data_IF_394611171509
#
_entry.id   IF_394611171509
#
_cell.length_a   1.000
_cell.length_b   1.000
_cell.length_c   1.000
_cell.angle_alpha   90.00
_cell.angle_beta   90.00
_cell.angle_gamma   90.00
#
_symmetry.space_group_name_H-M   'P 1'
#
loop_
_entity.id
_entity.type
_entity.pdbx_description
1 polymer ?
#
# COMPACT_ATOMS: atom_id res chain seq x y z
N UNK A 1 50.09 10.41 -68.60
CA UNK A 1 50.66 10.07 -67.35
C UNK A 1 49.78 11.17 -66.50
N UNK A 2 48.75 10.58 -65.62
CA UNK A 2 47.18 10.88 -64.83
C UNK A 2 47.71 10.94 -63.61
N UNK A 3 47.56 11.64 -62.53
CA UNK A 3 47.89 11.59 -61.46
C UNK A 3 46.14 11.37 -60.49
N UNK A 4 46.04 10.45 -60.17
CA UNK A 4 44.96 10.43 -59.29
C UNK A 4 45.24 10.70 -58.13
N UNK A 5 44.33 12.03 -57.51
CA UNK A 5 44.56 11.99 -56.00
C UNK A 5 43.20 10.99 -55.72
N UNK A 6 44.22 10.64 -54.57
CA UNK A 6 43.05 9.70 -54.14
C UNK A 6 43.01 10.51 -52.33
N UNK A 7 41.55 11.30 -51.93
CA UNK A 7 41.42 12.18 -51.24
C UNK A 7 40.26 10.96 -49.88
N UNK A 8 41.51 10.62 -48.99
CA UNK A 8 40.85 9.53 -47.79
C UNK A 8 39.86 10.58 -47.47
N UNK A 9 38.86 10.45 -46.69
CA UNK A 9 37.77 10.62 -45.61
C UNK A 9 37.92 10.25 -44.39
N UNK A 10 38.73 10.79 -43.60
CA UNK A 10 38.22 10.60 -42.20
C UNK A 10 37.23 10.75 -41.26
N UNK A 11 36.12 10.00 -41.46
CA UNK A 11 35.05 9.61 -40.71
C UNK A 11 35.22 10.00 -39.11
N UNK A 12 35.20 11.08 -38.31
CA UNK A 12 35.32 11.05 -37.28
C UNK A 12 34.20 10.12 -36.47
N UNK A 13 34.05 9.20 -35.81
CA UNK A 13 32.85 8.15 -34.89
C UNK A 13 32.85 9.43 -33.54
N UNK A 14 32.11 10.35 -33.27
CA UNK A 14 32.03 11.05 -32.17
C UNK A 14 31.15 9.98 -31.22
N UNK A 15 31.26 9.44 -30.66
CA UNK A 15 31.69 8.53 -29.35
C UNK A 15 30.60 9.49 -28.70
N UNK A 16 29.10 9.52 -28.77
CA UNK A 16 28.09 10.47 -27.53
C UNK A 16 28.32 9.30 -26.31
N UNK A 17 29.55 9.96 -25.54
CA UNK A 17 29.47 9.02 -23.96
C UNK A 17 27.94 9.47 -23.59
N UNK A 18 26.86 9.10 -23.12
CA UNK A 18 25.79 9.34 -22.65
C UNK A 18 26.34 9.80 -20.83
N UNK A 19 25.79 10.67 -20.34
CA UNK A 19 26.35 10.62 -18.74
C UNK A 19 25.99 9.55 -17.75
N UNK A 20 26.53 8.31 -17.81
CA UNK A 20 25.96 7.47 -16.54
C UNK A 20 26.00 8.53 -15.34
N UNK A 21 25.05 8.96 -14.95
CA UNK A 21 24.55 9.75 -14.14
C UNK A 21 25.49 8.69 -12.73
N UNK A 22 26.20 8.66 -12.60
CA UNK A 22 27.52 8.50 -11.09
C UNK A 22 27.22 9.72 -10.32
N UNK A 23 25.89 9.75 -9.36
CA UNK A 23 25.59 9.62 -8.47
C UNK A 23 26.19 9.37 -7.25
N UNK A 24 27.04 10.81 -6.82
CA UNK A 24 28.21 10.80 -5.76
C UNK A 24 27.27 10.60 -4.72
N UNK A 25 27.48 9.07 -3.96
CA UNK A 25 26.41 9.16 -2.64
C UNK A 25 27.89 9.01 -1.81
N UNK A 26 27.88 10.59 -1.01
CA UNK A 26 28.51 10.55 -0.27
C UNK A 26 27.38 10.33 1.03
N UNK A 27 27.79 8.76 0.86
CA UNK A 27 27.30 7.97 2.34
C UNK A 27 27.47 6.80 1.92
N UNK A 28 28.44 5.91 1.72
CA UNK A 28 28.88 4.53 1.91
C UNK A 28 28.71 3.94 2.99
N UNK A 29 26.90 3.87 3.19
CA UNK A 29 26.43 2.92 3.96
C UNK A 29 26.45 1.36 3.23
N UNK A 30 27.41 0.94 2.96
CA UNK A 30 27.49 -0.64 2.32
C UNK A 30 26.26 -1.31 2.40
N UNK A 31 25.26 -0.94 1.18
CA UNK A 31 24.20 -2.02 1.77
C UNK A 31 24.23 -3.53 1.96
N UNK A 32 24.13 -4.10 3.48
CA UNK A 32 24.78 -5.46 3.55
C UNK A 32 24.28 -6.06 3.10
N UNK A 33 24.26 -7.37 2.10
CA UNK A 33 23.28 -8.22 1.53
C UNK A 33 22.36 -9.12 2.31
N UNK A 34 21.05 -8.68 2.10
CA UNK A 34 20.33 -10.14 2.54
C UNK A 34 19.79 -11.74 2.21
N UNK A 35 20.51 -12.34 3.19
CA UNK A 35 20.08 -13.63 2.58
C UNK A 35 18.66 -13.95 2.58
N UNK A 36 18.23 -14.46 1.89
CA UNK A 36 17.02 -15.05 1.58
C UNK A 36 17.24 -16.17 1.58
N UNK A 37 16.30 -16.90 2.52
CA UNK A 37 15.80 -18.55 3.35
C UNK A 37 15.14 -19.17 2.34
N UNK A 38 14.39 -18.61 1.52
CA UNK A 38 13.08 -19.20 0.81
C UNK A 38 12.24 -18.03 -0.20
N UNK A 39 11.89 -18.00 -0.96
CA UNK A 39 11.33 -17.12 -2.01
C UNK A 39 10.20 -17.93 -2.76
N UNK A 40 9.04 -17.35 -3.35
CA UNK A 40 8.27 -17.70 -4.25
C UNK A 40 7.27 -16.89 -4.70
N UNK A 41 6.35 -17.61 -5.33
CA UNK A 41 4.87 -16.76 -5.85
C UNK A 41 3.56 -18.31 -5.36
N UNK A 42 2.37 -17.87 -5.63
CA UNK A 42 0.92 -18.90 -5.72
C UNK A 42 0.40 -18.37 -5.74
N UNK A 43 -1.50 -18.31 -5.94
CA UNK A 43 -2.54 -17.60 -6.04
C UNK A 43 -3.53 -18.64 -4.68
N UNK A 44 -4.27 -17.17 -4.34
CA UNK A 44 -4.78 -17.85 -3.15
C UNK A 44 -6.57 -17.51 -3.53
N UNK A 45 -7.48 -17.68 -3.18
CA UNK A 45 -9.04 -17.54 -3.42
C UNK A 45 -9.47 -17.42 -4.72
N UNK A 46 -10.48 -16.84 -5.33
CA UNK A 46 -10.58 -16.74 -6.26
C UNK A 46 -12.11 -17.21 -7.10
N UNK A 47 -12.39 -17.35 -7.95
CA UNK A 47 -13.94 -18.22 -8.72
C UNK A 47 -12.93 -19.27 -9.33
N UNK A 48 -14.02 -20.13 -10.01
CA UNK A 48 -13.86 -21.28 -11.01
C UNK A 48 -15.47 -21.24 -11.78
N UNK A 49 -15.14 -20.57 -12.86
CA UNK A 49 -16.52 -20.63 -13.57
C UNK A 49 -16.44 -22.37 -14.50
N UNK A 50 -17.80 -22.64 -14.75
CA UNK A 50 -17.78 -23.83 -15.34
C UNK A 50 -18.79 -24.04 -16.68
N UNK A 51 -18.41 -23.90 -17.73
CA UNK A 51 -19.39 -23.81 -18.95
C UNK A 51 -19.96 -25.27 -19.02
N UNK A 52 -21.31 -25.07 -20.11
CA UNK A 52 -22.24 -26.08 -20.29
C UNK A 52 -21.38 -27.01 -20.89
N UNK A 53 -20.20 -27.46 -20.90
CA UNK A 53 -19.66 -28.62 -21.91
C UNK A 53 -18.00 -28.64 -20.71
N UNK A 54 -18.26 -28.40 -19.35
CA UNK A 54 -17.45 -28.77 -18.78
C UNK A 54 -15.86 -28.49 -18.38
N UNK A 55 -15.96 -26.97 -19.41
CA UNK A 55 -14.77 -26.46 -19.55
C UNK A 55 -14.57 -25.34 -18.46
N UNK A 56 -13.41 -24.53 -17.69
CA UNK A 56 -13.11 -24.21 -16.59
C UNK A 56 -12.30 -22.88 -16.58
N UNK A 57 -12.61 -21.91 -16.22
CA UNK A 57 -12.11 -21.03 -16.11
C UNK A 57 -11.66 -20.43 -14.62
N UNK A 58 -10.52 -20.01 -14.17
CA UNK A 58 -9.82 -19.92 -12.84
C UNK A 58 -9.73 -18.21 -13.16
N UNK A 59 -10.85 -17.65 -11.76
CA UNK A 59 -10.74 -16.13 -12.02
C UNK A 59 -10.60 -15.51 -10.73
N UNK A 60 -10.27 -14.36 -10.86
CA UNK A 60 -10.84 -13.31 -9.15
C UNK A 60 -10.02 -13.87 -8.18
N UNK A 61 -8.81 -14.41 -8.46
CA UNK A 61 -7.79 -14.58 -7.40
C UNK A 61 -6.39 -13.58 -7.12
N UNK A 62 -6.15 -13.48 -5.89
CA UNK A 62 -4.94 -12.78 -5.72
C UNK A 62 -3.54 -13.38 -5.94
N UNK A 63 -2.61 -13.12 -6.29
CA UNK A 63 -1.35 -13.33 -6.59
C UNK A 63 -0.66 -12.81 -5.09
N UNK A 64 0.63 -13.96 -5.19
CA UNK A 64 1.09 -13.78 -3.78
C UNK A 64 2.69 -13.85 -3.91
N UNK A 65 3.95 -12.83 -3.79
CA UNK A 65 4.56 -12.90 -3.88
C UNK A 65 5.33 -12.78 -2.49
N UNK A 66 6.35 -13.98 -2.13
CA UNK A 66 6.71 -14.14 -0.35
C UNK A 66 8.42 -14.70 -0.69
N UNK A 67 9.03 -13.59 0.34
CA UNK A 67 10.36 -14.05 0.86
C UNK A 67 10.34 -13.92 2.27
N UNK A 68 11.40 -14.89 2.64
CA UNK A 68 11.85 -15.07 3.83
C UNK A 68 13.20 -15.38 3.93
N UNK A 69 13.46 -14.06 5.03
CA UNK A 69 15.07 -14.10 5.31
C UNK A 69 15.15 -15.37 6.10
N UNK A 70 16.76 -15.11 6.38
CA UNK A 70 17.58 -16.42 7.34
C UNK A 70 17.37 -15.94 8.64
N UNK A 71 16.77 -16.24 9.30
CA UNK A 71 16.56 -15.86 10.71
C UNK A 71 15.45 -15.32 10.81
N UNK A 72 14.42 -15.42 10.08
CA UNK A 72 13.19 -14.85 10.02
C UNK A 72 12.14 -14.59 11.31
N UNK A 73 11.74 -13.26 11.61
CA UNK A 73 10.80 -13.55 12.60
C UNK A 73 9.24 -13.88 13.16
N UNK A 74 8.98 -14.33 13.95
CA UNK A 74 7.71 -15.55 13.90
C UNK A 74 6.86 -14.75 13.74
N UNK A 75 6.38 -13.51 12.93
CA UNK A 75 5.12 -13.37 12.38
C UNK A 75 5.55 -12.81 11.32
N UNK A 76 5.22 -12.88 9.54
CA UNK A 76 5.39 -12.70 8.59
C UNK A 76 4.72 -11.42 8.65
N UNK A 77 5.09 -10.50 7.80
CA UNK A 77 3.79 -9.29 7.26
C UNK A 77 3.58 -9.60 5.73
N UNK A 78 1.77 -9.19 6.24
CA UNK A 78 1.77 -9.18 4.42
C UNK A 78 0.89 -8.22 4.11
N UNK A 79 0.93 -7.39 2.75
CA UNK A 79 1.26 -6.56 2.64
C UNK A 79 -0.21 -6.29 1.38
N UNK A 80 -1.18 -5.25 1.95
CA UNK A 80 -2.45 -5.06 0.77
C UNK A 80 -2.32 -3.56 0.88
N UNK A 81 -2.36 -3.15 -1.06
CA UNK A 81 -2.23 -2.29 -1.51
C UNK A 81 -3.59 -1.19 -1.77
N UNK A 82 -3.56 0.04 -2.30
CA UNK A 82 -4.68 0.65 -2.49
C UNK A 82 -5.07 0.72 -3.77
N UNK A 83 -6.27 1.55 -3.74
CA UNK A 83 -7.11 1.76 -5.16
C UNK A 83 -5.70 2.27 -6.40
N UNK A 84 -5.80 1.98 -7.33
CA UNK A 84 -5.13 1.90 -8.60
C UNK A 84 -3.50 1.05 -8.39
N UNK A 85 -3.31 0.92 -7.31
CA UNK A 85 -2.38 0.14 -6.96
C UNK A 85 -2.14 -1.54 -7.44
N UNK A 86 -1.01 -1.65 -7.18
CA UNK A 86 -0.35 -3.18 -6.90
C UNK A 86 0.80 -3.22 -5.92
N UNK A 87 1.31 -4.86 -5.82
CA UNK A 87 2.19 -4.90 -5.01
C UNK A 87 3.12 -4.08 -5.45
N UNK A 88 4.16 -3.43 -6.55
CA UNK A 88 4.91 -2.82 -6.55
C UNK A 88 5.04 -1.51 -5.99
N UNK A 89 4.00 -0.73 -5.50
CA UNK A 89 4.11 0.36 -4.16
C UNK A 89 4.90 -0.08 -2.88
N UNK A 90 5.15 -1.41 -2.43
CA UNK A 90 5.58 -1.74 -1.44
C UNK A 90 7.17 -1.92 -1.34
N UNK A 91 7.33 -2.15 -2.84
CA UNK A 91 8.64 -2.60 -3.35
C UNK A 91 9.81 -1.20 -3.73
N UNK A 92 10.43 -0.65 -4.99
CA UNK A 92 11.30 -0.13 -4.50
C UNK A 92 10.21 0.98 -4.68
N UNK A 93 10.90 2.40 -3.99
CA UNK A 93 9.73 3.84 -4.30
C UNK A 93 9.88 4.24 -5.82
N UNK A 94 9.18 5.21 -6.25
CA UNK A 94 9.24 6.02 -7.27
C UNK A 94 10.63 6.50 -7.38
N UNK A 95 11.84 7.14 -6.61
CA UNK A 95 13.22 7.88 -6.57
C UNK A 95 13.60 6.78 -6.35
N UNK A 96 13.47 5.57 -6.26
CA UNK A 96 15.03 4.23 -6.67
C UNK A 96 15.02 3.85 -5.11
N UNK A 97 14.63 4.51 -4.31
CA UNK A 97 15.16 4.04 -2.90
C UNK A 97 14.65 2.44 -2.00
N UNK A 98 14.58 1.92 -1.64
CA UNK A 98 14.46 0.69 -0.42
C UNK A 98 12.41 1.06 -0.21
N UNK A 99 11.77 0.47 -0.86
CA UNK A 99 10.44 0.32 0.12
C UNK A 99 10.56 -0.66 0.90
N UNK A 100 9.01 -0.48 1.09
CA UNK A 100 8.71 -1.31 2.48
C UNK A 100 9.10 -2.82 2.97
N UNK A 101 8.61 -3.31 1.75
CA UNK A 101 9.46 -4.88 1.44
C UNK A 101 11.10 -5.09 1.96
N UNK A 102 11.89 -4.38 0.81
CA UNK A 102 12.96 -4.61 1.47
C UNK A 102 13.86 -4.31 2.61
N UNK A 103 13.10 -3.04 3.10
CA UNK A 103 13.46 -2.63 5.19
C UNK A 103 13.03 -3.10 5.61
N UNK A 104 11.53 -4.24 5.79
CA UNK A 104 11.57 -5.31 6.70
C UNK A 104 11.99 -6.75 6.47
N UNK A 105 12.56 -6.66 5.32
CA UNK A 105 13.92 -8.02 5.50
C UNK A 105 14.94 -7.73 5.43
N UNK A 106 15.46 -6.29 5.93
CA UNK A 106 16.64 -6.17 6.45
C UNK A 106 16.39 -6.35 8.37
N UNK A 107 15.16 -5.92 8.54
CA UNK A 107 14.61 -5.73 9.70
C UNK A 107 14.03 -7.09 10.34
N UNK A 108 14.31 -8.35 9.46
CA UNK A 108 14.36 -10.08 9.63
C UNK A 108 12.65 -10.15 9.56
N UNK A 109 12.26 -9.33 8.72
CA UNK A 109 10.50 -10.03 8.75
C UNK A 109 10.44 -11.16 7.46
N UNK A 110 9.73 -11.57 6.87
CA UNK A 110 9.45 -12.52 5.96
C UNK A 110 8.30 -11.69 5.38
N UNK A 111 8.20 -11.27 4.62
CA UNK A 111 6.96 -10.17 3.23
C UNK A 111 6.47 -11.46 2.27
N UNK A 112 5.07 -10.91 2.42
CA UNK A 112 4.31 -11.54 1.36
C UNK A 112 2.99 -10.43 0.79
N UNK A 113 3.74 -9.87 -1.11
CA UNK A 113 3.21 -8.83 -1.14
C UNK A 113 2.16 -9.45 -2.53
N UNK A 114 0.96 -9.11 -2.05
CA UNK A 114 0.09 -9.39 -2.53
C UNK A 114 -0.60 -8.40 -3.68
N UNK A 115 -0.57 -8.80 -4.92
CA UNK A 115 -1.62 -8.48 -5.71
C UNK A 115 -3.30 -8.53 -5.50
N UNK A 116 -4.07 -7.84 -5.14
CA UNK A 116 -5.43 -8.07 -5.04
C UNK A 116 -5.90 -8.51 -5.96
N UNK A 117 -7.46 -9.45 -6.25
CA UNK A 117 -7.83 -10.26 -7.49
C UNK A 117 -8.16 -8.93 -8.48
N UNK A 118 -7.98 -9.09 -9.78
CA UNK A 118 -8.20 -8.15 -10.57
C UNK A 118 -7.46 -7.20 -10.75
N UNK A 119 -6.35 -7.10 -10.35
CA UNK A 119 -5.26 -6.24 -10.60
C UNK A 119 -3.95 -6.83 -10.60
N UNK A 120 -2.58 -5.96 -11.23
CA UNK A 120 -1.31 -6.18 -11.10
C UNK A 120 -1.31 -7.85 -11.65
N UNK A 121 -0.43 -8.69 -10.84
CA UNK A 121 -0.36 -10.15 -11.38
C UNK A 121 -1.31 -10.66 -11.58
N UNK A 122 -2.60 -10.60 -11.08
CA UNK A 122 -3.66 -11.10 -10.74
C UNK A 122 -5.30 -10.34 -11.38
N UNK A 123 -4.54 -10.17 -12.61
CA UNK A 123 -5.86 -9.44 -13.36
C UNK A 123 -6.25 -10.55 -14.25
N UNK A 124 -6.91 -11.91 -14.03
CA UNK A 124 -7.76 -12.55 -14.84
C UNK A 124 -9.11 -12.35 -13.76
N UNK A 125 -9.93 -11.68 -14.45
CA UNK A 125 -11.55 -11.35 -13.94
C UNK A 125 -12.26 -12.27 -14.60
N UNK A 126 -13.41 -12.79 -13.37
CA UNK A 126 -14.44 -13.45 -13.85
C UNK A 126 -15.72 -12.66 -15.03
N UNK A 127 -15.33 -11.17 -15.01
CA UNK A 127 -16.31 -10.48 -15.27
C UNK A 127 -15.68 -9.71 -16.87
N UNK A 128 -16.65 -9.73 -17.80
CA UNK A 128 -15.84 -8.82 -19.04
C UNK A 128 -16.09 -7.46 -18.95
N UNK A 129 -14.66 -6.61 -19.12
CA UNK A 129 -13.60 -5.64 -19.10
C UNK A 129 -13.25 -4.79 -20.02
N UNK A 130 -13.81 -3.90 -20.42
CA UNK A 130 -13.25 -2.54 -21.25
C UNK A 130 -12.46 -1.50 -20.55
N UNK A 131 -11.08 -1.73 -20.97
CA UNK A 131 -10.12 -0.80 -20.48
C UNK A 131 -10.33 0.33 -21.31
N UNK A 132 -10.17 1.72 -20.68
CA UNK A 132 -10.27 3.13 -21.52
C UNK A 132 -9.09 3.74 -20.32
N UNK A 133 -8.00 4.56 -21.07
CA UNK A 133 -7.29 5.69 -20.77
C UNK A 133 -8.25 6.67 -20.03
N UNK A 134 -7.61 6.97 -18.59
CA UNK A 134 -8.12 7.64 -17.84
C UNK A 134 -7.09 8.77 -17.91
N UNK A 135 -7.77 10.50 -17.56
CA UNK A 135 -6.78 11.42 -17.78
C UNK A 135 -7.13 12.12 -16.00
N UNK A 136 -6.70 11.18 -15.27
CA UNK A 136 -7.02 11.60 -13.89
C UNK A 136 -5.44 12.13 -12.79
N UNK A 137 -4.21 11.51 -13.45
CA UNK A 137 -3.38 11.72 -13.02
C UNK A 137 -3.06 13.22 -11.49
N UNK A 138 -3.78 13.94 -12.65
CA UNK A 138 -4.13 15.23 -11.78
C UNK A 138 -4.54 15.54 -10.56
N UNK A 139 -5.57 14.85 -10.46
CA UNK A 139 -6.61 14.42 -9.55
C UNK A 139 -6.26 13.62 -8.25
N UNK A 140 -5.16 12.85 -8.86
CA UNK A 140 -4.19 11.99 -7.96
C UNK A 140 -3.25 12.38 -7.07
N UNK A 141 -2.54 13.64 -8.15
CA UNK A 141 -1.63 14.28 -7.39
C UNK A 141 -2.41 14.93 -6.50
N UNK A 142 -3.10 16.09 -6.66
CA UNK A 142 -3.95 16.50 -5.46
C UNK A 142 -4.59 15.80 -4.37
N UNK A 143 -5.12 14.87 -4.35
CA UNK A 143 -6.06 14.15 -3.75
C UNK A 143 -4.63 13.27 -2.34
N UNK A 144 -3.71 12.87 -3.36
CA UNK A 144 -2.75 12.41 -2.38
C UNK A 144 -2.10 13.02 -1.53
N UNK A 145 -2.35 14.02 -1.54
CA UNK A 145 -1.35 15.72 -0.89
C UNK A 145 -0.27 15.75 -1.22
N UNK A 146 0.36 15.22 -2.76
CA UNK A 146 1.38 16.19 -2.93
C UNK A 146 1.29 17.53 -3.26
N UNK A 147 0.24 17.91 -3.83
CA UNK A 147 0.33 19.40 -3.47
C UNK A 147 -0.91 19.57 -4.03
N UNK A 148 -1.56 20.64 -4.96
CA UNK A 148 -2.22 21.24 -6.24
C UNK A 148 -1.48 21.61 -7.45
N UNK A 149 -1.73 20.32 -8.06
CA UNK A 149 -0.96 20.12 -9.49
C UNK A 149 -1.15 21.66 -10.40
N UNK A 150 -0.02 22.21 -10.61
CA UNK A 150 1.67 21.07 -10.68
C UNK A 150 2.46 21.89 -9.48
N UNK A 151 1.79 22.28 -8.74
CA UNK A 151 2.22 22.88 -7.45
C UNK A 151 2.86 21.79 -6.39
N UNK A 152 3.39 21.59 -6.14
CA UNK A 152 3.97 20.65 -4.57
C UNK A 152 3.65 21.44 -3.22
N UNK A 153 3.26 20.89 -2.23
CA UNK A 153 3.37 21.74 -0.89
C UNK A 153 4.69 21.80 -0.49
N UNK A 154 4.82 22.89 0.18
CA UNK A 154 6.57 23.13 0.80
C UNK A 154 6.53 21.86 2.07
N UNK A 155 7.77 21.39 2.18
CA UNK A 155 7.79 21.01 3.23
C UNK A 155 7.55 19.07 2.91
N UNK A 156 6.53 18.96 1.67
CA UNK A 156 6.34 17.70 1.15
C UNK A 156 7.47 16.50 1.10
N UNK A 157 6.82 15.25 1.46
CA UNK A 157 8.36 14.23 1.64
C UNK A 157 8.14 13.23 0.37
N UNK A 158 7.70 14.02 -1.13
CA UNK A 158 8.00 13.54 -2.13
C UNK A 158 9.37 13.84 -3.08
N UNK A 159 9.95 13.70 -3.87
CA UNK A 159 10.82 14.50 -4.93
C UNK A 159 10.19 15.29 -5.93
N UNK A 160 10.81 16.50 -5.91
CA UNK A 160 9.86 17.10 -6.81
C UNK A 160 10.74 17.15 -8.58
N UNK A 161 11.55 15.88 -8.75
CA UNK A 161 12.23 15.18 -10.40
C UNK A 161 11.03 14.58 -10.76
N UNK A 162 11.17 15.36 -11.67
CA UNK A 162 10.09 14.92 -13.40
C UNK A 162 10.26 13.35 -13.32
N UNK A 163 11.02 12.48 -13.28
CA UNK A 163 11.40 11.44 -13.60
C UNK A 163 10.60 10.68 -12.63
N UNK A 164 10.60 11.14 -11.18
CA UNK A 164 9.98 10.45 -9.89
C UNK A 164 8.69 10.76 -10.14
N UNK A 165 7.84 11.65 -10.59
CA UNK A 165 6.38 11.40 -10.76
C UNK A 165 5.85 10.91 -12.03
N UNK A 166 6.86 10.93 -12.74
CA UNK A 166 6.29 10.03 -13.84
C UNK A 166 6.46 8.32 -13.31
N UNK A 167 7.00 7.74 -12.49
CA UNK A 167 7.71 6.62 -11.95
C UNK A 167 6.49 6.43 -11.61
N UNK A 168 6.22 7.72 -10.19
CA UNK A 168 4.90 7.31 -9.41
C UNK A 168 3.81 7.17 -10.17
N UNK A 169 3.04 7.99 -11.29
CA UNK A 169 2.29 7.70 -12.30
C UNK A 169 2.02 6.07 -12.73
N UNK A 170 3.31 5.62 -13.36
CA UNK A 170 3.09 4.51 -14.15
C UNK A 170 3.19 2.74 -13.22
N UNK A 171 3.28 3.51 -11.75
CA UNK A 171 2.89 2.35 -10.86
C UNK A 171 1.59 2.11 -10.34
N UNK A 172 0.26 2.83 -11.27
CA UNK A 172 -0.93 2.92 -11.53
C UNK A 172 -1.34 1.97 -12.34
N UNK A 173 -2.24 1.25 -11.77
CA UNK A 173 -3.26 -0.12 -12.37
C UNK A 173 -4.41 -0.25 -12.41
N UNK A 174 -4.89 -0.44 -13.55
CA UNK A 174 -6.56 -0.35 -13.31
C UNK A 174 -7.00 -1.42 -12.82
N UNK A 175 -8.02 -1.60 -12.12
CA UNK A 175 -8.78 -2.79 -11.81
C UNK A 175 -9.99 -3.54 -12.82
N UNK A 176 -9.33 -4.61 -13.35
CA UNK A 176 -9.83 -5.66 -14.19
C UNK A 176 -11.38 -5.99 -13.67
N UNK A 177 -12.43 -4.97 -13.98
CA UNK A 177 -14.08 -5.31 -13.43
C UNK A 177 -14.03 -4.33 -12.52
N UNK A 178 -15.53 -4.63 -11.63
CA UNK A 178 -15.91 -4.03 -10.44
C UNK A 178 -15.47 -3.98 -9.04
N UNK A 179 -14.73 -3.24 -8.53
CA UNK A 179 -14.16 -3.15 -7.28
C UNK A 179 -15.28 -3.96 -5.81
N UNK A 180 -14.63 -5.20 -5.96
CA UNK A 180 -15.51 -5.89 -4.89
C UNK A 180 -14.32 -5.78 -3.71
N UNK A 181 -14.83 -5.63 -2.56
CA UNK A 181 -13.96 -4.89 -1.44
C UNK A 181 -14.14 -6.60 -0.49
N UNK A 182 -15.37 -7.71 -0.66
CA UNK A 182 -15.22 -8.80 0.15
C UNK A 182 -14.68 -9.96 -0.73
N UNK A 183 -14.32 -9.78 -2.16
CA UNK A 183 -14.07 -10.56 -2.78
C UNK A 183 -12.20 -10.57 -2.44
N UNK A 184 -11.77 -9.45 -2.18
CA UNK A 184 -10.63 -9.09 -1.69
C UNK A 184 -10.47 -9.37 -0.92
N UNK A 185 -10.96 -9.07 0.33
CA UNK A 185 -11.28 -9.90 1.80
C UNK A 185 -11.38 -11.40 2.06
N UNK A 186 -12.06 -11.80 1.21
CA UNK A 186 -11.83 -13.61 1.13
C UNK A 186 -10.49 -13.84 0.61
N UNK A 187 -10.26 -13.61 -0.58
CA UNK A 187 -8.84 -13.50 -1.30
C UNK A 187 -7.81 -13.43 0.05
N UNK A 188 -7.34 -12.77 0.47
CA UNK A 188 -6.50 -12.29 2.17
C UNK A 188 -6.80 -13.09 3.17
N UNK A 189 -7.97 -13.47 3.71
CA UNK A 189 -8.36 -14.65 4.89
C UNK A 189 -7.93 -15.61 3.79
N UNK A 190 -8.16 -16.35 3.11
CA UNK A 190 -7.53 -17.64 2.41
C UNK A 190 -6.04 -17.75 2.30
N UNK A 191 -5.44 -16.31 2.14
CA UNK A 191 -4.03 -16.10 2.74
C UNK A 191 -3.71 -16.79 4.11
N UNK A 192 -4.26 -15.65 5.04
CA UNK A 192 -3.73 -15.98 6.01
C UNK A 192 -4.26 -17.28 6.79
N UNK A 193 -5.13 -18.05 6.29
CA UNK A 193 -5.65 -19.61 6.44
C UNK A 193 -4.47 -20.03 6.17
N UNK A 194 -3.47 -19.82 4.97
CA UNK A 194 -2.74 -20.93 4.13
C UNK A 194 -1.23 -20.49 4.76
N UNK A 195 -1.13 -19.69 5.10
CA UNK A 195 0.39 -19.20 5.44
C UNK A 195 0.57 -18.74 7.38
N UNK A 196 -0.75 -19.27 8.24
CA UNK A 196 -0.74 -19.09 9.58
C UNK A 196 -0.84 -17.81 10.07
N UNK A 197 -0.27 -17.36 11.13
CA UNK A 197 -0.49 -16.19 12.05
C UNK A 197 0.60 -15.53 11.30
N UNK A 198 -0.35 -14.13 10.44
CA UNK A 198 0.27 -12.87 10.59
C UNK A 198 0.50 -11.76 10.57
N UNK A 199 0.89 -10.38 10.41
CA UNK A 199 0.81 -9.01 10.74
C UNK A 199 0.36 -8.24 9.32
N UNK A 200 -0.88 -7.47 9.34
CA UNK A 200 -1.73 -7.49 8.30
C UNK A 200 -1.30 -6.13 8.11
N UNK A 201 -0.27 -5.32 6.73
CA UNK A 201 -0.14 -4.19 6.54
C UNK A 201 -1.03 -3.27 5.85
N UNK A 202 -1.35 -2.88 5.84
CA UNK A 202 -3.13 -2.03 4.51
C UNK A 202 -2.81 -0.49 4.04
N UNK A 203 -3.31 -0.13 3.48
CA UNK A 203 -2.95 0.96 2.74
C UNK A 203 -4.31 1.62 2.01
N UNK A 204 -4.80 3.15 1.88
CA UNK A 204 -5.93 3.01 1.71
C UNK A 204 -7.03 1.98 1.67
N UNK A 205 -7.78 2.03 0.06
CA UNK A 205 -8.57 1.07 -0.08
C UNK A 205 -7.98 -0.31 0.78
N UNK A 206 -6.89 -1.13 0.47
CA UNK A 206 -6.39 -1.68 1.54
C UNK A 206 -7.46 -1.52 2.98
N UNK A 207 -6.85 -0.59 3.27
CA UNK A 207 -7.25 -0.55 5.04
C UNK A 207 -8.96 -1.40 4.82
N UNK A 208 -9.78 -0.71 3.76
CA UNK A 208 -11.26 -1.23 4.03
C UNK A 208 -11.26 -3.02 3.77
N UNK A 209 -10.31 -2.77 3.08
CA UNK A 209 -10.00 -4.34 2.90
C UNK A 209 -9.91 -4.85 3.92
N UNK A 210 -8.71 -4.91 4.84
CA UNK A 210 -8.20 -5.14 6.37
C UNK A 210 -9.75 -5.15 7.20
N UNK A 211 -10.22 -3.87 7.41
CA UNK A 211 -11.47 -4.39 7.96
C UNK A 211 -12.38 -5.28 7.77
N UNK A 212 -12.67 -5.76 6.53
CA UNK A 212 -13.85 -6.81 6.18
C UNK A 212 -12.94 -8.09 6.16
N UNK A 213 -11.56 -8.42 6.44
CA UNK A 213 -10.76 -9.29 6.44
C UNK A 213 -10.71 -9.77 7.86
N UNK A 214 -10.30 -9.22 8.49
CA UNK A 214 -10.39 -9.62 10.00
C UNK A 214 -11.42 -10.20 10.55
N UNK A 215 -12.63 -10.17 10.37
CA UNK A 215 -13.78 -11.21 11.31
C UNK A 215 -13.50 -12.69 10.50
N UNK A 216 -13.28 -12.57 9.59
CA UNK A 216 -13.01 -13.93 8.16
C UNK A 216 -11.78 -15.03 8.87
N UNK A 217 -11.03 -14.67 9.47
CA UNK A 217 -9.66 -15.48 9.51
C UNK A 217 -9.30 -15.27 11.20
N UNK A 218 -8.86 -16.11 11.88
CA UNK A 218 -8.23 -16.39 13.37
C UNK A 218 -6.66 -15.70 13.48
N UNK A 219 -6.18 -15.73 12.08
CA UNK A 219 -4.95 -15.69 11.92
C UNK A 219 -4.22 -14.19 12.11
N UNK A 220 -4.73 -12.96 12.05
CA UNK A 220 -4.40 -11.70 11.79
C UNK A 220 -3.83 -11.41 13.49
N UNK A 221 -2.57 -11.00 13.54
CA UNK A 221 -1.98 -10.80 14.86
C UNK A 221 -1.82 -9.25 15.09
N UNK A 222 -2.03 -8.46 14.34
CA UNK A 222 -1.72 -6.85 14.11
C UNK A 222 -1.96 -6.34 12.94
N UNK A 223 -3.04 -5.23 13.02
CA UNK A 223 -2.76 -4.55 11.84
C UNK A 223 -2.25 -3.34 12.04
N UNK A 224 -1.20 -2.88 11.07
CA UNK A 224 -0.94 -1.67 10.20
C UNK A 224 -1.54 -0.83 9.26
N UNK A 225 -2.27 0.08 9.54
CA UNK A 225 -2.88 0.90 8.83
C UNK A 225 -2.73 1.82 7.96
N UNK A 226 -1.74 2.51 6.98
CA UNK A 226 -1.61 4.11 6.55
C UNK A 226 -3.09 3.78 5.75
N UNK A 227 -2.96 5.34 5.99
CA UNK A 227 -4.11 6.21 5.68
C UNK A 227 -5.73 4.99 5.11
N UNK A 228 -5.65 4.71 5.92
CA UNK A 228 -7.11 3.48 5.41
C UNK A 228 -8.70 4.55 5.53
N UNK A 229 -8.99 3.56 3.97
CA UNK A 229 -10.00 4.10 3.48
C UNK A 229 -11.20 3.48 3.70
N UNK A 230 -12.69 3.98 3.48
CA UNK A 230 -13.77 3.47 3.77
C UNK A 230 -14.15 1.76 4.94
N UNK A 231 -15.24 1.77 4.75
CA UNK A 231 -15.92 1.00 5.92
C UNK A 231 -15.14 0.53 7.21
N UNK A 232 -14.95 1.98 8.09
CA UNK A 232 -14.53 1.55 8.96
C UNK A 232 -15.70 1.11 9.74
N UNK A 233 -15.73 -0.02 10.58
CA UNK A 233 -16.58 -1.16 11.46
C UNK A 233 -16.84 -0.20 12.24
N UNK A 234 -18.60 0.02 12.90
CA UNK A 234 -18.99 0.29 14.16
C UNK A 234 -20.34 -0.55 14.64
N UNK A 235 -20.53 -0.97 15.75
CA UNK A 235 -21.12 -1.70 15.99
C UNK A 235 -22.69 -1.02 15.75
N UNK A 236 -23.77 -1.71 15.33
CA UNK A 236 -25.31 -0.60 15.18
C UNK A 236 -25.75 -0.06 16.36
N UNK A 237 -25.90 1.40 15.55
CA UNK A 237 -26.61 2.11 16.08
C UNK A 237 -25.16 3.22 16.88
N UNK A 238 -24.26 2.93 17.13
CA UNK A 238 -22.90 3.58 17.39
C UNK A 238 -21.84 4.15 16.39
N UNK A 239 -22.68 4.25 15.09
CA UNK A 239 -21.96 5.03 13.88
C UNK A 239 -22.10 6.36 14.23
N UNK A 240 -20.85 7.01 14.64
CA UNK A 240 -21.32 8.50 14.35
C UNK A 240 -21.52 9.18 12.63
N UNK A 241 -21.84 10.44 13.12
CA UNK A 241 -22.23 10.99 11.63
C UNK A 241 -21.65 11.28 10.40
N UNK A 242 -20.12 11.51 10.63
CA UNK A 242 -18.89 11.55 10.01
C UNK A 242 -19.16 10.29 9.25
N UNK A 243 -19.11 9.12 9.91
CA UNK A 243 -19.33 7.70 9.29
C UNK A 243 -20.31 7.37 8.07
N UNK A 244 -21.39 8.11 8.23
CA UNK A 244 -22.60 8.17 6.91
C UNK A 244 -22.21 8.68 6.13
N UNK A 245 -21.05 9.72 5.97
CA UNK A 245 -20.85 10.51 4.95
C UNK A 245 -20.28 9.53 3.85
N UNK A 246 -20.51 10.14 2.40
CA UNK A 246 -20.24 9.27 1.62
C UNK A 246 -18.70 10.18 1.11
N UNK A 247 -17.61 8.92 0.20
CA UNK A 247 -16.67 9.61 -0.44
C UNK A 247 -16.92 9.74 -1.44
N UNK A 248 -15.73 10.70 -1.83
CA UNK A 248 -15.89 10.91 -3.65
C UNK A 248 -15.98 9.74 -4.23
N UNK A 249 -15.69 8.84 -4.08
CA UNK A 249 -15.70 7.23 -4.77
C UNK A 249 -17.46 7.05 -4.77
N UNK A 250 -17.90 7.44 -3.57
CA UNK A 250 -19.42 6.88 -3.83
C UNK A 250 -19.67 6.01 -2.62
N UNK A 251 -18.65 5.84 -1.64
CA UNK A 251 -18.99 4.71 -0.24
C UNK A 251 -18.82 5.46 0.81
N UNK A 252 -20.13 4.58 1.65
CA UNK A 252 -19.33 5.70 3.18
C UNK A 252 -18.65 5.04 3.93
N UNK A 253 -17.85 6.37 4.46
CA UNK A 253 -16.82 6.20 5.72
C UNK A 253 -16.55 4.91 5.99
N UNK A 254 -17.72 4.89 7.31
CA UNK A 254 -18.29 3.80 8.09
C UNK A 254 -19.26 2.77 7.82
N UNK A 255 -19.43 1.79 8.18
CA UNK A 255 -19.77 0.46 8.27
C UNK A 255 -20.59 0.15 9.47
N UNK A 256 -22.00 -0.17 9.74
CA UNK A 256 -22.47 -0.77 11.21
C UNK A 256 -22.49 -1.90 10.72
N UNK A 257 -22.11 -2.95 11.97
CA UNK A 257 -22.10 -4.29 12.24
C UNK A 257 -22.13 -4.86 13.51
N UNK A 258 -22.52 -6.02 13.45
CA UNK A 258 -22.97 -6.86 14.77
C UNK A 258 -21.94 -6.27 15.50
N UNK A 259 -22.37 -6.37 17.00
CA UNK A 259 -21.77 -6.34 17.98
C UNK A 259 -20.25 -7.42 18.31
N UNK A 260 -21.18 -8.26 18.13
CA UNK A 260 -20.01 -9.83 18.00
C UNK A 260 -18.65 -9.93 17.05
N UNK A 261 -19.25 -9.05 15.91
CA UNK A 261 -17.88 -8.91 14.91
C UNK A 261 -16.86 -7.50 15.08
N UNK A 262 -17.52 -6.25 15.62
CA UNK A 262 -16.59 -5.44 16.04
C UNK A 262 -15.90 -5.99 17.43
N UNK A 263 -16.37 -6.55 18.20
CA UNK A 263 -15.32 -7.16 19.23
C UNK A 263 -14.04 -8.19 18.60
N UNK A 264 -14.29 -8.14 17.35
CA UNK A 264 -12.70 -9.09 16.96
C UNK A 264 -11.99 -7.92 16.69
N UNK A 265 -12.33 -7.13 16.75
CA UNK A 265 -11.46 -5.51 16.80
C UNK A 265 -10.95 -5.03 18.17
N UNK A 266 -11.07 -5.65 19.05
CA UNK A 266 -10.67 -5.21 20.19
C UNK A 266 -9.73 -6.61 21.26
N UNK A 267 -9.50 -7.35 20.29
CA UNK A 267 -8.62 -8.74 20.24
C UNK A 267 -7.55 -8.48 19.65
N UNK A 268 -6.50 -7.84 19.08
CA UNK A 268 -5.59 -7.52 18.82
C UNK A 268 -5.07 -6.18 19.07
N UNK A 269 -3.88 -6.02 18.72
CA UNK A 269 -3.42 -4.18 18.52
C UNK A 269 -3.78 -4.28 17.09
N UNK A 270 -3.74 -3.01 17.21
CA UNK A 270 -4.08 -2.19 15.82
C UNK A 270 -3.22 -0.78 16.17
N UNK A 271 -3.00 -0.29 14.70
CA UNK A 271 -2.13 0.94 14.94
C UNK A 271 -2.55 1.76 13.50
N UNK A 272 -2.82 2.81 13.84
CA UNK A 272 -3.69 3.54 11.93
C UNK A 272 -2.47 5.17 11.94
N UNK A 273 -2.06 4.86 10.78
CA UNK A 273 -1.31 5.98 10.51
C UNK A 273 -2.22 7.17 9.33
N UNK A 274 -2.17 8.68 9.61
CA UNK A 274 -2.03 9.37 8.67
C UNK A 274 -1.39 10.59 8.57
N UNK A 275 -0.93 11.01 7.49
CA UNK A 275 0.13 11.90 6.66
C UNK A 275 -0.46 13.39 7.36
N UNK A 276 0.59 14.26 6.16
CA UNK A 276 0.31 15.57 6.88
C UNK A 276 -0.65 16.18 5.62
N UNK A 277 -0.86 17.59 5.41
CA UNK A 277 -1.37 18.22 4.40
C UNK A 277 -3.11 18.14 4.66
N UNK A 278 -3.56 17.92 5.88
CA UNK A 278 -5.10 18.07 6.28
C UNK A 278 -5.34 19.00 6.42
N UNK A 279 -6.79 20.00 5.59
CA UNK A 279 -6.88 21.35 6.15
C UNK A 279 -8.20 20.88 6.66
N UNK A 280 -8.14 22.03 7.31
CA UNK A 280 -9.09 22.28 8.69
C UNK A 280 -10.32 22.52 8.41
N UNK A 281 -10.54 23.14 7.44
CA UNK A 281 -12.18 23.63 6.68
C UNK A 281 -12.06 22.75 5.07
N UNK A 282 -13.61 22.55 4.84
CA UNK A 282 -13.95 22.44 3.60
C UNK A 282 -13.81 22.94 2.49
N UNK A 283 -12.45 23.89 2.11
CA UNK A 283 -12.55 24.32 1.02
C UNK A 283 -11.64 23.62 0.03
N UNK A 284 -11.68 21.95 0.00
CA UNK A 284 -11.25 21.36 -1.00
C UNK A 284 -11.36 19.96 -0.75
N UNK A 285 -12.52 19.38 -1.01
CA UNK A 285 -13.43 18.23 -0.45
C UNK A 285 -12.57 17.11 -1.13
N UNK A 286 -11.81 17.29 -1.65
CA UNK A 286 -10.20 16.05 -2.13
C UNK A 286 -9.63 15.78 -1.24
N UNK A 287 -9.46 17.08 -0.45
CA UNK A 287 -7.91 16.76 0.74
C UNK A 287 -8.68 16.66 1.98
N UNK A 288 -10.26 17.92 2.44
CA UNK A 288 -10.64 17.32 3.46
C UNK A 288 -11.32 15.87 3.88
N UNK A 289 -11.62 15.34 3.11
CA UNK A 289 -12.09 13.99 3.00
C UNK A 289 -10.77 13.53 4.13
N UNK A 290 -9.52 13.15 3.77
CA UNK A 290 -8.47 12.64 4.64
C UNK A 290 -8.72 13.48 6.05
N UNK A 291 -9.23 14.68 6.33
CA UNK A 291 -9.65 15.16 7.79
C UNK A 291 -10.74 14.68 8.42
N UNK A 292 -11.60 14.77 7.85
CA UNK A 292 -13.44 13.85 8.36
C UNK A 292 -12.55 12.36 8.83
N UNK A 293 -11.01 11.76 7.96
CA UNK A 293 -11.02 10.18 7.91
C UNK A 293 -10.64 10.05 9.48
N UNK A 294 -9.19 11.33 9.69
CA UNK A 294 -8.47 11.43 10.61
C UNK A 294 -9.29 11.59 12.00
N UNK A 295 -10.04 12.36 12.01
CA UNK A 295 -11.60 12.58 12.90
C UNK A 295 -12.14 11.08 13.38
N UNK A 296 -12.96 10.57 12.24
CA UNK A 296 -14.01 9.16 12.31
C UNK A 296 -12.82 8.08 13.35
N UNK A 297 -11.39 7.78 12.32
CA UNK A 297 -10.55 6.96 12.63
C UNK A 297 -10.13 6.95 14.86
N UNK A 298 -9.97 8.53 14.76
CA UNK A 298 -9.79 8.48 16.01
C UNK A 298 -10.98 8.38 17.19
N UNK A 299 -12.62 8.36 17.09
CA UNK A 299 -13.96 7.93 17.28
C UNK A 299 -13.64 6.53 17.05
N UNK A 300 -13.71 5.95 16.45
CA UNK A 300 -13.31 4.76 16.64
C UNK A 300 -12.20 3.50 17.60
N UNK A 301 -10.80 4.19 17.17
CA UNK A 301 -9.88 3.93 18.06
C UNK A 301 -10.36 3.94 19.27
N UNK A 302 -11.11 5.25 19.73
CA UNK A 302 -11.72 5.25 20.84
C UNK A 302 -12.69 4.14 21.64
N UNK A 303 -13.60 4.16 20.65
CA UNK A 303 -14.40 3.11 21.04
C UNK A 303 -14.06 1.37 21.13
N UNK A 304 -13.04 1.08 19.96
CA UNK A 304 -12.05 -0.24 20.01
C UNK A 304 -11.51 -0.05 21.59
N UNK A 305 -11.17 0.90 22.45
CA UNK A 305 -10.37 1.00 23.72
C UNK A 305 -11.56 0.73 24.72
N UNK A 306 -12.64 1.65 24.53
CA UNK A 306 -13.86 0.99 25.50
C UNK A 306 -14.16 -0.19 25.63
N UNK A 307 -14.51 -0.62 24.32
CA UNK A 307 -14.45 -2.55 24.87
C UNK A 307 -13.12 -3.50 25.22
N UNK A 308 -12.02 -2.44 25.39
CA UNK A 308 -10.75 -3.79 25.98
C UNK A 308 -9.78 -3.82 25.06
N UNK A 309 -10.14 -3.22 23.57
CA UNK A 309 -9.15 -3.18 22.71
C UNK A 309 -7.74 -2.57 23.06
N UNK A 310 -7.11 -2.49 21.84
CA UNK A 310 -5.54 -1.59 21.50
C UNK A 310 -5.71 -1.02 20.50
N UNK A 311 -6.09 0.30 20.28
CA UNK A 311 -6.05 1.02 18.54
C UNK A 311 -5.54 2.30 19.64
N UNK A 312 -4.65 2.59 18.53
CA UNK A 312 -3.84 4.04 18.38
C UNK A 312 -3.96 4.37 16.77
N UNK A 313 -4.27 5.64 16.90
CA UNK A 313 -4.33 6.40 15.61
C UNK A 313 -3.21 7.71 16.00
N UNK A 314 -2.34 7.67 14.76
CA UNK A 314 -1.13 8.37 14.82
C UNK A 314 -1.69 9.64 13.67
N UNK A 315 -1.31 10.76 14.07
CA UNK A 315 -1.19 11.89 12.63
C UNK A 315 -0.04 12.15 12.86
N UNK A 316 0.70 11.77 11.59
CA UNK A 316 2.35 12.03 11.50
C UNK A 316 2.81 13.45 12.12
N UNK A 317 2.33 14.09 11.76
CA UNK A 317 3.25 15.51 12.46
C UNK A 317 2.74 15.81 13.62
N UNK A 318 1.66 14.93 14.82
CA UNK A 318 2.00 15.08 16.32
C UNK A 318 3.02 14.62 16.60
N UNK A 319 3.66 13.61 15.92
CA UNK A 319 5.01 12.94 16.08
C UNK A 319 6.53 13.31 15.85
N UNK A 320 6.55 14.27 15.15
CA UNK A 320 7.27 15.51 14.46
C UNK A 320 7.45 15.07 13.47
N UNK A 321 7.13 14.35 12.50
CA UNK A 321 7.03 13.55 10.77
C UNK A 321 6.32 14.47 9.93
N UNK A 322 6.86 15.61 9.68
CA UNK A 322 5.54 16.43 8.46
C UNK A 322 6.29 16.36 7.23
N UNK A 323 5.23 16.58 6.40
CA UNK A 323 4.84 16.84 4.81
C UNK A 323 5.13 15.01 4.32
N UNK A 324 4.47 14.41 5.05
CA UNK A 324 4.23 12.71 4.48
C UNK A 324 3.27 12.76 3.82
N UNK A 325 2.79 12.24 2.26
CA UNK A 325 1.96 12.47 1.22
C UNK A 325 0.86 11.25 2.09
N UNK A 326 -0.11 10.97 0.27
CA UNK A 326 -1.12 9.93 1.08
C UNK A 326 -0.08 8.01 1.21
N UNK A 327 1.25 8.02 1.06
CA UNK A 327 1.62 7.52 0.94
C UNK A 327 3.38 7.22 1.71
N UNK A 328 2.81 7.27 3.12
CA UNK A 328 4.01 7.36 4.50
C UNK A 328 5.40 6.41 4.01
N UNK A 329 4.95 4.99 3.65
CA UNK A 329 5.63 4.08 3.34
C UNK A 329 6.49 4.38 2.28
N UNK A 330 6.35 5.26 1.21
CA UNK A 330 7.05 5.29 -0.10
C UNK A 330 7.82 6.63 -0.01
N UNK A 331 7.20 7.64 0.97
CA UNK A 331 7.64 9.33 1.02
C UNK A 331 9.00 9.15 1.22
N UNK A 332 9.92 10.30 1.15
CA UNK A 332 11.70 10.53 1.65
C UNK A 332 11.60 10.24 2.69
N UNK A 333 11.34 10.02 3.67
CA UNK A 333 11.59 9.87 5.13
C UNK A 333 10.83 8.30 5.35
N UNK A 334 10.85 7.45 4.85
CA UNK A 334 9.79 6.17 4.80
C UNK A 334 10.51 5.48 5.61
N UNK A 335 12.30 5.28 5.97
CA UNK A 335 12.79 4.72 6.71
C UNK A 335 12.27 4.90 8.00
N UNK A 336 12.45 6.56 8.85
CA UNK A 336 11.26 6.86 9.75
C UNK A 336 10.27 6.52 10.20
N UNK A 337 9.52 6.18 9.23
CA UNK A 337 8.16 5.23 9.36
C UNK A 337 8.10 3.90 9.26
N UNK A 338 9.28 3.36 8.94
CA UNK A 338 9.32 2.03 9.08
C UNK A 338 10.24 1.87 10.54
N UNK A 339 10.63 2.32 10.89
CA UNK A 339 11.31 2.35 12.29
C UNK A 339 10.37 2.59 13.45
N UNK A 340 9.67 3.64 13.06
CA UNK A 340 7.95 3.77 13.93
C UNK A 340 7.48 2.51 13.95
N UNK A 341 6.93 1.85 13.06
CA UNK A 341 5.96 0.79 12.79
C UNK A 341 7.18 -0.47 13.71
N UNK A 342 8.09 -0.37 13.17
CA UNK A 342 9.23 -1.66 13.87
C UNK A 342 9.23 -1.59 15.78
N UNK A 343 9.43 -0.35 16.03
CA UNK A 343 9.42 -0.25 17.25
C UNK A 343 7.75 -0.20 17.94
N UNK A 344 6.98 -0.15 17.42
CA UNK A 344 5.73 -0.58 17.52
C UNK A 344 5.12 -1.99 17.77
N UNK A 345 5.36 -2.41 16.62
CA UNK A 345 5.89 -4.20 16.62
C UNK A 345 6.39 -4.68 17.71
N UNK A 346 7.84 -4.22 18.22
CA UNK A 346 8.44 -4.77 19.30
C UNK A 346 7.68 -4.92 20.66
N UNK A 347 6.83 -3.39 21.23
CA UNK A 347 6.70 -2.94 22.26
C UNK A 347 5.38 -3.95 22.26
N UNK A 348 4.67 -4.33 21.06
CA UNK A 348 3.52 -5.49 21.46
C UNK A 348 4.09 -7.03 21.50
N UNK A 349 5.25 -7.22 21.39
CA UNK A 349 5.87 -8.48 21.04
C UNK A 349 5.57 -9.57 19.75
N UNK A 350 5.43 -8.18 18.75
CA UNK A 350 5.24 -8.92 17.50
C UNK A 350 6.35 -9.34 16.70
N UNK A 351 7.90 -9.11 17.16
CA UNK A 351 8.94 -9.04 16.65
C UNK A 351 9.98 -10.01 17.07
N UNK A 352 9.34 -10.74 17.53
CA UNK A 352 10.27 -12.40 18.60
C UNK A 352 10.66 -13.10 17.32
N UNK A 353 11.78 -13.58 17.69
CA UNK A 353 12.48 -15.06 16.39
C UNK A 353 12.08 -16.01 16.84
N UNK A 354 11.52 -17.01 16.10
CA UNK A 354 11.36 -18.33 15.85
C UNK A 354 11.52 -19.38 16.89
#
# INVERSE_FOLDING_TARGET
MNKMNITVLLLSFLCFTSPVFSQNREDEQAFKPITIADQGSFAVGGTVLVDSLGHQYHGDHAYVFYQKPVNAKRYPLVFAHGVGQFSKTWETTPDGREGFQTIFLRKGFSTYLVDQPRRGNAGRSTETVTISPKFDEEDWFNRFRLGIYPEYFEGVQFSRDKEVLDQYFRQMTPTLGSPDLNLYAEAYAALFDKIGPAIFITHSQGGGVGWLTLPKTGNIRAIVAFEPGCNVPFPKGMMPEEGAVRTLSGKTEGVEVPMEEFLKFTRIPIIVYLGDNLPEIDERPELYEWTRRLHLMRKWAALVNEYGGDATVIHLPEIGLYGNTHFPFSDLNNLQIADHVAKWLHEKGLDESR
#
